data_IF_531557081265
#
_entry.id   IF_531557081265
#
_cell.length_a   1.000
_cell.length_b   1.000
_cell.length_c   1.000
_cell.angle_alpha   90.00
_cell.angle_beta   90.00
_cell.angle_gamma   90.00
#
_symmetry.space_group_name_H-M   'P 1'
#
loop_
_entity.id
_entity.type
_entity.pdbx_description
1 polymer ?
#
# COMPACT_ATOMS: atom_id res chain seq x y z
N UNK A 1 50.65 -5.20 -33.82
CA UNK A 1 51.75 -5.31 -33.08
C UNK A 1 50.67 -5.39 -31.77
N UNK A 2 52.25 -6.38 -30.94
CA UNK A 2 52.17 -6.71 -29.44
C UNK A 2 51.07 -6.97 -28.46
N UNK A 3 50.64 -7.91 -28.14
CA UNK A 3 51.77 -8.58 -27.47
C UNK A 3 51.44 -8.88 -25.83
N UNK A 4 50.95 -10.05 -25.19
CA UNK A 4 51.32 -9.86 -23.73
C UNK A 4 50.82 -9.11 -22.81
N UNK A 5 50.26 -10.12 -21.38
CA UNK A 5 51.08 -11.20 -20.88
C UNK A 5 49.94 -11.63 -19.97
N UNK A 6 49.92 -13.00 -19.53
CA UNK A 6 49.57 -14.02 -18.89
C UNK A 6 49.88 -13.72 -17.43
N UNK A 7 48.77 -13.33 -16.24
CA UNK A 7 49.70 -14.10 -14.62
C UNK A 7 48.71 -15.22 -14.47
N UNK A 8 48.92 -16.09 -14.26
CA UNK A 8 48.62 -17.77 -13.20
C UNK A 8 48.76 -17.20 -11.78
N UNK A 9 47.68 -17.32 -11.17
CA UNK A 9 48.61 -17.23 -9.71
C UNK A 9 47.24 -18.71 -9.11
N UNK A 10 47.91 -19.78 -8.81
CA UNK A 10 47.47 -20.69 -8.03
C UNK A 10 47.09 -20.61 -6.78
N UNK A 11 46.33 -21.56 -6.80
CA UNK A 11 45.27 -22.16 -5.61
C UNK A 11 46.28 -22.87 -4.30
N UNK A 12 46.04 -22.76 -3.04
CA UNK A 12 45.87 -23.30 -2.37
C UNK A 12 44.90 -24.48 -1.16
N UNK A 13 45.19 -25.96 -1.35
CA UNK A 13 44.43 -26.49 -0.78
C UNK A 13 44.13 -27.19 0.52
N UNK A 14 43.22 -27.37 0.93
CA UNK A 14 43.14 -27.32 2.92
C UNK A 14 43.74 -28.72 3.20
N UNK A 15 44.20 -28.28 4.03
CA UNK A 15 44.91 -30.01 5.16
C UNK A 15 43.63 -30.48 5.76
N UNK A 16 43.75 -31.37 5.71
CA UNK A 16 43.28 -32.62 6.94
C UNK A 16 43.55 -32.77 8.13
N UNK A 17 43.15 -33.03 9.22
CA UNK A 17 43.59 -33.39 10.48
C UNK A 17 43.39 -34.52 10.36
N UNK A 18 44.20 -35.96 10.57
CA UNK A 18 44.63 -36.79 11.37
C UNK A 18 43.56 -37.16 12.26
N UNK A 19 43.01 -39.03 12.11
CA UNK A 19 42.72 -39.93 13.13
C UNK A 19 43.54 -39.89 14.04
N UNK A 20 42.93 -39.99 15.22
CA UNK A 20 43.96 -40.46 16.40
C UNK A 20 42.95 -41.40 17.44
N UNK A 21 43.34 -43.04 17.08
CA UNK A 21 42.76 -43.76 17.43
C UNK A 21 43.15 -43.88 19.03
N UNK A 22 42.04 -44.29 19.57
CA UNK A 22 42.57 -44.38 21.07
C UNK A 22 42.08 -45.65 21.78
N UNK A 23 42.98 -47.02 21.99
CA UNK A 23 42.89 -48.40 22.58
C UNK A 23 41.99 -48.24 23.38
N UNK A 24 40.93 -49.37 24.09
CA UNK A 24 40.52 -50.13 24.52
C UNK A 24 41.30 -50.58 25.92
N UNK A 25 41.27 -50.73 27.43
CA UNK A 25 41.48 -52.02 28.16
C UNK A 25 40.74 -52.66 28.78
N UNK A 26 40.66 -53.86 28.21
CA UNK A 26 41.00 -55.18 29.02
C UNK A 26 40.11 -55.34 30.24
N UNK A 27 39.27 -56.33 29.91
CA UNK A 27 38.14 -56.93 30.99
C UNK A 27 39.03 -57.20 32.60
N UNK A 28 38.22 -57.10 33.47
CA UNK A 28 38.38 -57.34 34.75
C UNK A 28 37.52 -58.22 35.59
N UNK A 29 36.96 -59.33 35.07
CA UNK A 29 35.74 -59.69 36.25
C UNK A 29 36.13 -59.85 37.89
N UNK A 30 35.67 -59.62 38.80
CA UNK A 30 35.18 -60.42 39.94
C UNK A 30 33.88 -60.96 40.60
N UNK A 31 33.54 -62.01 40.64
CA UNK A 31 33.04 -63.16 41.58
C UNK A 31 31.03 -62.88 41.77
N UNK A 32 31.03 -63.38 41.75
CA UNK A 32 29.76 -64.49 41.92
C UNK A 32 30.05 -63.85 43.67
N UNK A 33 28.84 -63.42 43.77
CA UNK A 33 27.68 -63.25 45.22
C UNK A 33 26.40 -63.50 44.88
N UNK A 34 26.16 -64.71 45.63
CA UNK A 34 24.79 -65.33 46.05
C UNK A 34 23.98 -64.62 47.11
N UNK A 35 23.13 -63.92 46.13
CA UNK A 35 22.06 -63.06 47.07
C UNK A 35 20.52 -63.37 47.43
N UNK A 36 20.29 -64.19 48.40
CA UNK A 36 19.05 -64.27 48.85
C UNK A 36 17.56 -63.25 48.39
N UNK A 37 16.95 -63.67 47.45
CA UNK A 37 15.53 -64.00 47.39
C UNK A 37 14.88 -63.50 48.50
N UNK A 38 14.77 -62.31 48.29
CA UNK A 38 13.38 -60.80 49.28
C UNK A 38 12.39 -61.38 48.69
N UNK A 39 11.92 -61.61 48.57
CA UNK A 39 9.84 -61.43 48.64
C UNK A 39 9.69 -60.53 48.88
N UNK A 40 9.46 -59.05 48.02
CA UNK A 40 8.54 -57.99 48.75
C UNK A 40 7.63 -58.52 47.97
N UNK A 41 6.70 -57.85 48.84
CA UNK A 41 4.90 -57.49 47.91
C UNK A 41 4.85 -57.03 47.04
N UNK A 42 4.03 -57.56 46.28
CA UNK A 42 3.58 -56.32 44.81
C UNK A 42 2.69 -55.19 45.56
N UNK A 43 3.34 -54.19 45.69
CA UNK A 43 2.52 -52.64 45.63
C UNK A 43 1.72 -52.76 44.59
N UNK A 44 0.54 -52.63 44.58
CA UNK A 44 -0.40 -51.89 43.47
C UNK A 44 -0.06 -50.68 43.35
N UNK A 45 1.00 -50.10 42.78
CA UNK A 45 1.09 -49.35 42.04
C UNK A 45 -0.14 -48.36 41.72
N UNK A 46 -0.78 -47.18 41.55
CA UNK A 46 -1.88 -46.69 40.73
C UNK A 46 -1.65 -46.71 39.33
N UNK A 47 -2.20 -47.15 38.67
CA UNK A 47 -2.08 -47.73 37.24
C UNK A 47 -2.06 -45.93 36.84
N UNK A 48 -0.61 -45.12 35.99
CA UNK A 48 -0.52 -43.73 36.08
C UNK A 48 -0.68 -43.75 34.87
N UNK A 49 -2.01 -43.14 34.80
CA UNK A 49 -2.66 -43.09 32.84
C UNK A 49 -1.66 -42.18 32.10
N UNK A 50 -1.06 -41.30 32.89
CA UNK A 50 0.16 -40.23 31.89
C UNK A 50 1.38 -41.52 31.75
N UNK A 51 1.97 -42.50 32.16
CA UNK A 51 3.15 -43.04 32.29
C UNK A 51 2.86 -44.12 30.83
N UNK A 52 1.55 -44.32 30.77
CA UNK A 52 0.82 -45.30 29.73
C UNK A 52 0.47 -44.14 28.16
N UNK A 53 0.46 -43.15 28.45
CA UNK A 53 0.41 -42.38 27.32
C UNK A 53 1.44 -41.81 27.10
N UNK A 54 2.76 -41.85 27.87
CA UNK A 54 3.65 -41.47 27.73
C UNK A 54 4.65 -42.50 27.06
N UNK A 55 4.53 -43.61 27.50
CA UNK A 55 4.83 -45.03 26.76
C UNK A 55 4.30 -45.63 25.40
N UNK A 56 3.34 -45.04 24.83
CA UNK A 56 2.19 -45.47 23.49
C UNK A 56 3.05 -44.44 23.02
N UNK A 57 3.26 -42.87 23.16
CA UNK A 57 3.91 -41.77 22.87
C UNK A 57 5.33 -42.08 22.28
N UNK A 58 5.92 -42.82 23.31
CA UNK A 58 7.48 -42.63 22.32
C UNK A 58 7.46 -44.44 21.64
N UNK A 59 6.67 -44.87 21.56
CA UNK A 59 6.86 -46.03 20.80
C UNK A 59 6.59 -45.44 19.26
N UNK A 60 5.82 -44.56 19.64
CA UNK A 60 4.73 -44.29 18.34
C UNK A 60 5.43 -43.14 17.67
N UNK A 61 6.55 -41.82 18.12
CA UNK A 61 7.24 -40.80 17.89
C UNK A 61 7.37 -40.77 16.82
N UNK A 62 7.68 -41.80 15.89
CA UNK A 62 8.43 -41.72 14.82
C UNK A 62 7.07 -41.57 13.69
N UNK A 63 5.72 -42.00 13.78
CA UNK A 63 4.70 -42.22 13.16
C UNK A 63 3.99 -41.02 13.41
N UNK A 64 4.07 -40.93 14.62
CA UNK A 64 3.31 -39.16 15.11
C UNK A 64 3.99 -38.23 14.07
N UNK A 65 5.19 -37.66 13.88
CA UNK A 65 5.75 -36.99 13.53
C UNK A 65 5.57 -36.97 12.09
N UNK A 66 5.44 -38.31 11.37
CA UNK A 66 5.36 -38.66 10.04
C UNK A 66 3.96 -38.34 9.75
N UNK A 67 2.89 -38.34 10.49
CA UNK A 67 1.73 -37.88 10.85
C UNK A 67 0.83 -36.61 10.66
N UNK A 68 2.19 -35.81 11.63
CA UNK A 68 1.96 -34.13 11.65
C UNK A 68 2.69 -33.42 10.67
N UNK A 69 3.56 -34.07 9.75
CA UNK A 69 4.05 -33.58 8.71
C UNK A 69 3.23 -34.07 7.66
N UNK A 70 2.77 -34.57 7.46
CA UNK A 70 1.64 -35.02 6.23
C UNK A 70 0.47 -34.09 6.25
N UNK A 71 -0.38 -33.84 7.26
CA UNK A 71 -1.42 -32.98 7.51
C UNK A 71 -0.86 -31.60 7.83
N UNK A 72 0.27 -31.36 7.50
CA UNK A 72 0.86 -29.80 7.70
C UNK A 72 1.19 -29.71 5.96
N UNK A 73 1.48 -30.69 5.12
CA UNK A 73 1.65 -30.63 4.08
C UNK A 73 0.50 -30.60 3.44
N UNK A 74 -0.56 -31.38 3.57
CA UNK A 74 -1.82 -31.43 3.29
C UNK A 74 -2.38 -30.22 3.53
N UNK A 75 -2.83 -29.64 4.65
CA UNK A 75 -3.19 -28.13 4.93
C UNK A 75 -2.42 -27.07 3.62
N UNK A 76 -1.30 -27.08 3.72
CA UNK A 76 -0.67 -26.20 2.55
C UNK A 76 -0.87 -26.33 1.23
N UNK A 77 -1.32 -27.61 1.13
CA UNK A 77 -1.53 -27.89 -0.58
C UNK A 77 -3.02 -27.48 -0.62
N UNK A 78 -4.06 -27.78 0.28
CA UNK A 78 -5.23 -26.99 0.22
C UNK A 78 -5.41 -25.41 0.09
N UNK A 79 -4.49 -24.80 0.86
CA UNK A 79 -4.55 -23.33 1.08
C UNK A 79 -4.43 -23.05 -0.41
N UNK A 80 -3.11 -23.50 -0.83
CA UNK A 80 -2.58 -23.23 -1.48
C UNK A 80 -3.70 -23.47 -2.90
N UNK A 81 -4.11 -24.50 -2.86
CA UNK A 81 -5.04 -24.74 -4.16
C UNK A 81 -6.04 -23.78 -4.32
N UNK A 82 -7.06 -23.16 -2.77
CA UNK A 82 -7.66 -22.59 -2.60
C UNK A 82 -7.69 -20.70 -3.07
N UNK A 83 -6.27 -20.63 -3.00
CA UNK A 83 -5.87 -19.43 -2.82
C UNK A 83 -5.20 -19.00 -4.43
N UNK A 84 -5.70 -19.86 -5.23
CA UNK A 84 -5.21 -19.50 -6.67
C UNK A 84 -3.81 -18.95 -6.48
N UNK A 85 -2.94 -18.93 -5.71
CA UNK A 85 -1.52 -17.75 -5.44
C UNK A 85 -0.53 -18.31 -6.75
N UNK A 86 -0.96 -19.07 -7.59
CA UNK A 86 -0.23 -19.24 -8.41
C UNK A 86 -0.43 -18.31 -10.55
N UNK A 87 -1.94 -18.07 -10.08
CA UNK A 87 -2.62 -17.81 -11.25
C UNK A 87 -1.72 -16.35 -11.83
N UNK A 88 -1.53 -15.94 -12.56
CA UNK A 88 -0.97 -14.58 -13.05
C UNK A 88 -2.27 -14.22 -14.10
N UNK A 89 -2.84 -12.96 -13.88
CA UNK A 89 -4.16 -12.52 -14.34
C UNK A 89 -3.73 -11.51 -15.49
N UNK A 90 -3.90 -12.07 -16.97
CA UNK A 90 -3.51 -11.23 -18.11
C UNK A 90 -4.49 -10.07 -18.30
N UNK A 91 -5.93 -10.24 -17.89
CA UNK A 91 -6.79 -9.44 -18.50
C UNK A 91 -7.86 -8.94 -17.17
N UNK A 92 -8.59 -8.09 -17.11
CA UNK A 92 -9.21 -8.00 -16.28
C UNK A 92 -10.56 -8.87 -16.03
N UNK A 93 -11.09 -9.74 -17.63
CA UNK A 93 -12.49 -10.74 -17.39
C UNK A 93 -11.48 -11.80 -16.67
N UNK A 94 -9.88 -12.21 -16.94
CA UNK A 94 -9.56 -13.22 -16.29
C UNK A 94 -9.46 -13.41 -14.56
N UNK A 95 -10.20 -12.12 -14.15
CA UNK A 95 -10.05 -12.41 -12.64
C UNK A 95 -11.38 -12.32 -11.99
N UNK A 96 -11.87 -13.35 -11.24
CA UNK A 96 -13.00 -14.12 -10.87
C UNK A 96 -13.71 -12.84 -10.05
N UNK A 97 -14.75 -13.02 -9.96
CA UNK A 97 -15.43 -12.16 -9.19
C UNK A 97 -15.74 -12.23 -7.67
N UNK A 98 -15.37 -13.43 -7.32
CA UNK A 98 -14.88 -13.62 -5.85
C UNK A 98 -13.92 -12.80 -5.45
N UNK A 99 -13.17 -12.24 -6.49
CA UNK A 99 -11.86 -11.78 -5.71
C UNK A 99 -11.96 -10.22 -5.74
N UNK A 100 -13.03 -9.73 -6.47
CA UNK A 100 -13.27 -8.32 -6.54
C UNK A 100 -14.49 -8.32 -5.33
N UNK A 101 -15.61 -9.36 -5.10
CA UNK A 101 -16.54 -9.12 -3.79
C UNK A 101 -15.74 -9.92 -2.52
N UNK A 102 -14.87 -10.13 -2.69
CA UNK A 102 -13.61 -10.71 -1.42
C UNK A 102 -12.66 -9.10 -1.13
N UNK A 103 -13.13 -8.29 -2.33
CA UNK A 103 -11.87 -7.28 -1.63
C UNK A 103 -10.40 -7.66 -1.69
N UNK A 104 -9.93 -8.54 -2.68
CA UNK A 104 -8.73 -9.48 -2.33
C UNK A 104 -7.38 -8.17 -2.77
N UNK A 105 -6.43 -8.41 -2.33
CA UNK A 105 -5.11 -7.13 -2.61
C UNK A 105 -4.53 -7.74 -3.18
N UNK A 106 -3.81 -7.50 -4.86
CA UNK A 106 -3.35 -8.43 -5.39
C UNK A 106 -1.82 -7.40 -5.33
N UNK A 107 -0.70 -7.98 -6.26
CA UNK A 107 0.41 -7.47 -6.24
C UNK A 107 1.05 -7.14 -7.58
N UNK A 108 1.48 -6.10 -8.24
CA UNK A 108 2.08 -5.46 -9.31
C UNK A 108 3.08 -5.11 -9.62
N UNK A 109 3.63 -5.04 -10.76
CA UNK A 109 4.64 -3.96 -11.60
C UNK A 109 3.83 -3.15 -12.09
N UNK A 110 4.48 -2.14 -11.53
CA UNK A 110 3.77 -0.36 -13.05
C UNK A 110 4.48 -0.95 -14.14
N UNK A 111 4.06 -0.47 -14.79
CA UNK A 111 4.59 -0.87 -16.57
C UNK A 111 4.00 0.72 -17.37
N UNK A 112 3.11 1.46 -17.06
CA UNK A 112 2.65 2.72 -17.55
C UNK A 112 1.65 3.79 -16.89
N UNK A 113 1.49 4.23 -17.48
CA UNK A 113 0.33 5.28 -16.98
C UNK A 113 -0.42 5.70 -18.31
N UNK A 114 -1.26 6.01 -18.81
CA UNK A 114 -2.44 6.15 -19.98
C UNK A 114 -3.83 6.77 -18.86
N UNK A 115 -3.72 8.46 -19.03
CA UNK A 115 -4.47 9.39 -18.79
C UNK A 115 -4.31 8.69 -16.95
N UNK A 116 -6.03 8.68 -16.65
CA UNK A 116 -5.92 8.36 -14.84
C UNK A 116 -6.21 6.75 -14.82
N UNK A 117 -5.44 5.93 -15.57
CA UNK A 117 -4.82 4.98 -15.42
C UNK A 117 -3.35 4.29 -15.38
N UNK A 118 -3.27 3.34 -13.98
CA UNK A 118 -2.22 2.83 -14.16
C UNK A 118 -1.68 1.21 -14.62
N UNK A 119 -1.08 1.48 -15.68
CA UNK A 119 -1.24 0.37 -16.60
C UNK A 119 0.05 -1.11 -15.80
N UNK A 120 -0.87 -1.96 -14.67
CA UNK A 120 -0.13 -2.67 -13.87
C UNK A 120 0.24 -4.23 -14.45
N UNK A 121 1.00 -4.89 -14.59
CA UNK A 121 1.59 -6.23 -14.56
C UNK A 121 1.62 -7.19 -13.49
N UNK A 122 0.49 -7.87 -13.43
CA UNK A 122 0.30 -8.71 -12.15
C UNK A 122 1.39 -9.77 -11.62
N UNK A 123 1.81 -9.58 -10.67
CA UNK A 123 2.72 -10.45 -10.13
C UNK A 123 2.14 -11.40 -9.17
N UNK A 124 2.03 -12.72 -9.11
CA UNK A 124 1.37 -13.73 -8.13
C UNK A 124 2.26 -13.92 -7.15
N UNK A 125 1.65 -13.86 -6.22
CA UNK A 125 2.37 -13.99 -4.20
C UNK A 125 3.51 -14.81 -4.63
N UNK A 126 3.32 -16.56 -5.46
CA UNK A 126 4.03 -17.60 -4.89
C UNK A 126 4.84 -17.67 -7.03
N UNK A 127 5.73 -17.10 -7.14
CA UNK A 127 6.51 -17.14 -8.80
C UNK A 127 6.66 -18.70 -8.93
N UNK A 128 5.83 -19.63 -9.61
CA UNK A 128 6.12 -21.10 -10.20
C UNK A 128 7.59 -20.63 -10.65
N UNK A 129 8.57 -22.10 -10.28
CA UNK A 129 9.56 -22.23 -11.44
C UNK A 129 9.48 -22.02 -12.55
N UNK A 130 8.75 -21.97 -13.32
CA UNK A 130 8.30 -22.01 -14.62
C UNK A 130 8.14 -20.87 -15.28
N UNK A 131 8.32 -19.49 -14.56
CA UNK A 131 8.36 -18.16 -15.42
C UNK A 131 8.86 -17.08 -15.59
N UNK A 132 9.92 -16.55 -15.20
CA UNK A 132 10.74 -15.63 -16.06
C UNK A 132 10.13 -15.59 -17.59
N UNK A 133 8.90 -15.67 -17.19
CA UNK A 133 7.97 -15.27 -18.87
C UNK A 133 8.64 -14.01 -19.00
N UNK A 134 9.01 -13.45 -20.33
CA UNK A 134 9.56 -11.97 -20.74
C UNK A 134 7.99 -11.40 -20.84
N UNK A 135 7.88 -10.31 -19.90
CA UNK A 135 7.02 -9.91 -19.68
C UNK A 135 5.84 -8.87 -21.54
N UNK A 136 5.02 -9.88 -21.83
CA UNK A 136 4.33 -9.56 -22.78
C UNK A 136 3.42 -8.27 -22.09
N UNK A 137 3.61 -7.15 -23.96
CA UNK A 137 2.88 -6.19 -23.15
C UNK A 137 1.77 -6.10 -23.36
N UNK A 138 0.87 -7.01 -23.98
CA UNK A 138 -0.63 -7.24 -23.87
C UNK A 138 -0.69 -8.01 -22.59
N UNK A 139 -0.32 -7.97 -21.53
CA UNK A 139 -1.17 -8.55 -20.18
C UNK A 139 -0.86 -7.39 -19.17
N UNK A 140 -1.37 -6.18 -19.40
CA UNK A 140 -1.80 -5.09 -18.66
C UNK A 140 -2.96 -5.09 -18.02
N UNK A 141 -3.04 -4.77 -16.69
CA UNK A 141 -4.59 -4.64 -16.04
C UNK A 141 -4.64 -2.91 -15.77
N UNK A 142 -5.09 -2.10 -16.23
CA UNK A 142 -5.72 -0.85 -16.03
C UNK A 142 -6.45 -0.56 -14.54
N UNK A 143 -5.64 -0.04 -13.82
CA UNK A 143 -6.17 -0.08 -12.45
C UNK A 143 -6.59 1.50 -12.20
N UNK A 144 -7.40 1.99 -11.92
CA UNK A 144 -7.82 3.07 -11.85
C UNK A 144 -8.03 3.78 -9.94
N UNK A 145 -7.63 4.28 -9.39
CA UNK A 145 -7.72 5.06 -8.37
C UNK A 145 -9.10 5.12 -7.71
N UNK A 146 -9.78 4.18 -6.73
CA UNK A 146 -11.05 4.57 -6.48
C UNK A 146 -11.35 5.52 -5.55
N UNK A 147 -12.56 5.86 -5.98
CA UNK A 147 -12.63 7.45 -4.63
C UNK A 147 -12.26 8.68 -5.47
N UNK A 148 -11.47 8.75 -6.28
CA UNK A 148 -10.80 10.13 -6.03
C UNK A 148 -11.16 10.46 -7.86
N UNK A 149 -10.83 11.28 -8.21
CA UNK A 149 -10.84 12.39 -9.38
C UNK A 149 -9.74 13.22 -9.53
N UNK A 150 -8.97 12.90 -10.38
CA UNK A 150 -7.05 13.18 -10.70
C UNK A 150 -7.39 14.53 -11.43
N UNK A 151 -6.94 15.67 -11.00
CA UNK A 151 -6.63 16.92 -11.84
C UNK A 151 -5.67 16.69 -13.10
N UNK A 152 -5.73 17.20 -13.98
CA UNK A 152 -4.27 17.14 -15.27
C UNK A 152 -3.32 17.65 -14.16
N UNK A 153 -2.56 18.48 -13.33
CA UNK A 153 -1.64 18.33 -12.51
C UNK A 153 -1.32 17.23 -11.92
N UNK A 154 -2.33 16.31 -11.39
CA UNK A 154 -2.17 15.08 -10.64
C UNK A 154 -1.78 13.87 -11.36
N UNK A 155 -1.91 13.58 -12.39
CA UNK A 155 -1.53 12.83 -13.75
C UNK A 155 0.31 13.07 -13.09
N UNK A 156 0.88 13.97 -13.26
CA UNK A 156 2.41 13.83 -13.52
C UNK A 156 2.73 13.80 -12.07
N UNK A 157 2.04 14.18 -11.33
CA UNK A 157 2.27 13.60 -9.74
C UNK A 157 1.91 12.33 -9.40
N UNK A 158 0.81 11.60 -9.98
CA UNK A 158 0.39 10.15 -9.79
C UNK A 158 1.74 9.03 -10.34
N UNK A 159 2.00 9.70 -11.76
CA UNK A 159 3.26 8.93 -11.90
C UNK A 159 5.05 9.14 -11.23
N UNK A 160 4.73 10.26 -10.17
CA UNK A 160 5.77 10.46 -9.70
C UNK A 160 5.85 9.34 -8.24
N UNK A 161 4.51 9.22 -7.94
CA UNK A 161 3.70 8.50 -6.51
C UNK A 161 4.11 6.96 -7.11
N UNK A 162 4.17 6.60 -7.91
CA UNK A 162 3.99 5.19 -8.96
C UNK A 162 4.56 5.24 -9.79
N UNK A 163 6.03 5.20 -9.84
CA UNK A 163 7.22 5.45 -11.13
C UNK A 163 7.32 3.98 -11.78
N UNK A 164 7.35 3.72 -13.02
CA UNK A 164 7.85 2.77 -13.59
C UNK A 164 8.60 1.90 -12.87
N UNK A 165 8.45 0.34 -13.07
CA UNK A 165 8.78 -0.82 -12.47
C UNK A 165 8.88 -0.61 -11.01
N UNK A 166 7.77 0.25 -10.17
CA UNK A 166 7.88 -0.50 -8.90
C UNK A 166 6.67 -1.21 -8.52
N UNK A 167 6.49 -1.76 -7.29
CA UNK A 167 5.87 -2.73 -7.11
C UNK A 167 5.20 -2.02 -6.41
N UNK A 168 3.72 -2.24 -6.71
CA UNK A 168 2.37 -1.62 -5.87
C UNK A 168 1.03 -2.78 -5.13
N UNK A 169 1.10 -2.68 -3.88
CA UNK A 169 -0.33 -3.61 -3.43
C UNK A 169 -1.15 -2.69 -4.49
N UNK A 170 -2.49 -3.69 -5.25
CA UNK A 170 -3.94 -2.59 -5.06
C UNK A 170 -5.07 -3.73 -5.19
N UNK A 171 -6.03 -3.01 -4.21
CA UNK A 171 -7.06 -3.99 -3.62
C UNK A 171 -8.09 -3.48 -4.58
N UNK A 172 -8.75 -4.92 -5.07
CA UNK A 172 -9.91 -4.55 -6.02
C UNK A 172 -11.20 -4.31 -4.87
N UNK A 173 -11.79 -3.30 -5.70
CA UNK A 173 -13.10 -2.66 -5.14
C UNK A 173 -14.15 -3.21 -6.16
N UNK A 174 -14.51 -2.93 -7.50
CA UNK A 174 -15.46 -2.54 -8.34
C UNK A 174 -14.45 -2.70 -9.71
N UNK A 175 -15.57 -3.04 -10.70
CA UNK A 175 -14.81 -3.09 -12.02
C UNK A 175 -16.01 -2.14 -12.84
N UNK A 176 -15.13 -1.06 -13.26
CA UNK A 176 -16.18 -0.05 -13.92
C UNK A 176 -16.60 -0.30 -15.88
N UNK A 177 -17.88 0.23 -15.48
CA UNK A 177 -18.26 0.12 -17.18
C UNK A 177 -17.41 0.05 -18.60
N UNK A 178 -16.16 0.59 -18.37
CA UNK A 178 -14.76 0.31 -18.84
C UNK A 178 -13.79 -0.49 -19.22
N UNK A 179 -14.27 -1.87 -18.14
CA UNK A 179 -13.41 -2.39 -17.85
C UNK A 179 -12.44 -2.53 -17.45
N UNK A 180 -12.34 -1.28 -16.26
CA UNK A 180 -10.90 -0.87 -15.27
C UNK A 180 -10.82 -1.56 -14.12
N UNK A 181 -10.14 -1.85 -13.58
CA UNK A 181 -10.09 -1.89 -11.87
C UNK A 181 -10.60 -1.04 -11.36
N UNK A 182 -11.24 -0.42 -10.20
CA UNK A 182 -11.03 0.44 -9.31
C UNK A 182 -10.62 -0.02 -8.34
N UNK A 183 -9.35 0.62 -7.91
CA UNK A 183 -8.60 0.25 -6.66
C UNK A 183 -8.02 0.91 -5.55
N UNK A 184 -8.02 0.42 -4.60
CA UNK A 184 -7.14 1.00 -3.28
C UNK A 184 -5.56 0.94 -3.65
N UNK A 185 -4.80 1.66 -3.81
CA UNK A 185 -3.29 1.55 -4.31
C UNK A 185 -2.47 2.44 -3.30
N UNK A 186 -1.66 0.97 -2.73
CA UNK A 186 -0.62 1.46 -1.64
C UNK A 186 0.84 0.95 -2.58
N UNK A 187 1.50 1.77 -2.10
CA UNK A 187 3.33 1.74 -2.22
C UNK A 187 3.79 1.25 -1.32
N UNK A 188 4.93 0.26 -1.07
CA UNK A 188 5.34 0.87 0.03
C UNK A 188 6.94 1.36 -0.15
N UNK A 189 7.28 2.14 0.23
CA UNK A 189 8.37 3.35 0.67
C UNK A 189 9.08 3.26 1.71
N UNK A 190 10.35 1.90 1.77
CA UNK A 190 11.03 2.11 2.75
C UNK A 190 10.10 1.03 3.62
N UNK A 191 10.13 1.73 4.84
CA UNK A 191 9.39 0.74 6.26
C UNK A 191 8.11 1.38 5.99
N UNK A 192 7.62 2.63 5.44
CA UNK A 192 6.09 2.87 5.43
C UNK A 192 5.26 2.45 4.31
N UNK A 193 4.07 2.49 4.20
CA UNK A 193 3.34 2.07 3.23
C UNK A 193 2.22 2.98 2.99
N UNK A 194 2.69 4.17 1.48
CA UNK A 194 1.63 4.59 1.23
C UNK A 194 0.47 4.21 0.52
N UNK A 195 -0.44 5.33 0.75
CA UNK A 195 -1.83 5.08 -0.07
C UNK A 195 -2.18 6.49 -0.76
N UNK A 196 -1.99 5.74 -2.16
CA UNK A 196 -1.52 6.62 -3.18
C UNK A 196 -3.08 7.41 -3.36
N UNK A 197 -4.13 7.27 -3.21
CA UNK A 197 -5.28 7.75 -3.28
C UNK A 197 -5.36 9.14 -2.21
N UNK A 198 -5.16 8.54 -1.06
CA UNK A 198 -5.21 9.37 -0.22
C UNK A 198 -3.99 10.68 -0.55
N UNK A 199 -2.69 10.24 -0.37
CA UNK A 199 -1.92 10.89 -0.46
C UNK A 199 -2.05 12.15 -2.18
N UNK A 200 -2.26 11.78 -2.80
CA UNK A 200 -2.93 12.72 -4.24
C UNK A 200 -3.75 13.77 -3.55
N UNK A 201 -5.06 13.28 -2.94
CA UNK A 201 -6.12 14.10 -2.58
C UNK A 201 -5.40 15.06 -1.30
N UNK A 202 -4.90 14.42 -0.60
CA UNK A 202 -3.93 15.67 0.87
C UNK A 202 -3.08 16.54 0.29
N UNK A 203 -2.60 15.82 -1.05
CA UNK A 203 -1.28 17.13 -1.96
C UNK A 203 -2.09 18.22 -2.62
N UNK A 204 -3.67 17.79 -2.88
CA UNK A 204 -4.52 18.90 -3.69
C UNK A 204 -4.88 18.38 -5.17
N UNK A 205 -3.87 17.41 -5.58
CA UNK A 205 -3.91 16.85 -6.82
C UNK A 205 -5.07 16.24 -7.29
N UNK A 206 -5.68 15.56 -6.15
CA UNK A 206 -7.28 15.27 -6.93
C UNK A 206 -8.33 15.28 -5.86
N UNK A 207 -9.65 15.19 -6.32
CA UNK A 207 -11.02 15.38 -5.54
C UNK A 207 -11.31 14.64 -5.21
N UNK A 208 -12.37 13.86 -4.15
CA UNK A 208 -12.55 13.09 -4.03
C UNK A 208 -14.30 12.53 -4.88
N UNK A 209 -14.28 11.12 -5.57
CA UNK A 209 -15.67 11.21 -6.04
C UNK A 209 -16.50 10.33 -5.45
N UNK A 210 -17.73 10.23 -4.94
CA UNK A 210 -18.35 9.19 -5.21
C UNK A 210 -18.04 7.51 -5.56
N UNK A 211 -18.30 6.89 -4.62
CA UNK A 211 -17.67 5.63 -4.80
C UNK A 211 -19.12 4.83 -6.10
N UNK A 212 -18.36 4.08 -6.71
CA UNK A 212 -19.32 3.17 -7.61
C UNK A 212 -20.66 2.41 -6.90
N UNK A 213 -22.22 2.67 -7.20
CA UNK A 213 -23.20 2.20 -6.57
C UNK A 213 -22.86 0.79 -5.88
N UNK A 214 -22.57 -0.12 -6.44
CA UNK A 214 -22.54 -1.49 -6.12
C UNK A 214 -21.57 -1.85 -4.83
N UNK A 215 -20.31 -0.68 -4.46
CA UNK A 215 -19.70 -0.87 -3.50
C UNK A 215 -20.10 0.18 -2.24
N UNK A 216 -20.71 0.80 -2.45
CA UNK A 216 -20.76 2.46 -1.57
C UNK A 216 -20.76 1.96 -0.39
N UNK A 217 -21.97 0.95 -0.25
CA UNK A 217 -22.10 0.52 1.35
C UNK A 217 -21.55 -0.06 1.78
N UNK A 218 -20.03 -0.57 1.72
CA UNK A 218 -19.03 -1.86 1.73
C UNK A 218 -18.42 -1.05 3.16
N UNK A 219 -17.78 -1.93 3.93
CA UNK A 219 -17.49 -1.13 4.82
C UNK A 219 -16.13 -0.44 4.88
N UNK A 220 -15.23 -1.03 3.78
CA UNK A 220 -13.67 -0.85 3.68
C UNK A 220 -14.33 0.66 2.41
N UNK A 221 -15.47 0.78 1.31
CA UNK A 221 -15.31 1.78 0.78
C UNK A 221 -15.71 3.16 1.56
N UNK A 222 -16.76 2.60 2.61
CA UNK A 222 -16.86 4.30 3.86
C UNK A 222 -15.67 4.16 4.27
N UNK A 223 -14.45 3.39 5.04
CA UNK A 223 -13.54 3.89 5.50
C UNK A 223 -12.68 4.28 4.51
N UNK A 224 -12.34 3.99 3.34
CA UNK A 224 -12.01 4.74 2.25
C UNK A 224 -12.24 6.42 2.19
N UNK A 225 -13.37 6.38 1.76
CA UNK A 225 -13.77 7.89 1.47
C UNK A 225 -13.94 8.87 2.83
N UNK A 226 -14.18 8.28 3.88
CA UNK A 226 -14.08 8.98 5.33
C UNK A 226 -12.53 9.60 5.49
N UNK A 227 -11.61 8.33 4.83
CA UNK A 227 -10.53 8.58 4.39
C UNK A 227 -9.70 9.99 3.82
N UNK A 228 -10.08 10.16 2.59
CA UNK A 228 -10.23 10.81 1.68
C UNK A 228 -10.69 12.17 2.00
N UNK A 229 -12.10 12.47 2.29
CA UNK A 229 -12.68 13.20 2.60
C UNK A 229 -11.53 13.82 3.49
N UNK A 230 -11.01 13.45 4.98
CA UNK A 230 -10.41 14.04 5.78
C UNK A 230 -9.21 14.81 5.03
N UNK A 231 -8.80 13.71 3.88
CA UNK A 231 -7.49 14.43 3.00
C UNK A 231 -7.84 15.53 2.76
N UNK A 232 -8.96 15.66 1.72
CA UNK A 232 -9.47 16.38 1.42
C UNK A 232 -9.86 18.48 1.95
N UNK A 233 -10.53 18.03 3.13
CA UNK A 233 -10.69 18.91 3.85
C UNK A 233 -9.22 19.37 4.64
N UNK A 234 -8.03 18.88 4.71
CA UNK A 234 -6.90 19.04 4.91
C UNK A 234 -6.07 20.19 4.03
N UNK A 235 -6.17 19.64 2.90
CA UNK A 235 -5.69 20.14 1.31
C UNK A 235 -6.67 21.68 1.27
N UNK A 236 -7.75 21.19 1.41
CA UNK A 236 -8.70 23.04 1.44
C UNK A 236 -8.01 23.53 2.08
N UNK A 237 -7.59 23.41 3.16
CA UNK A 237 -7.55 24.19 4.88
C UNK A 237 -6.29 24.86 4.46
N UNK A 238 -4.98 23.38 3.94
CA UNK A 238 -4.03 24.16 3.51
C UNK A 238 -3.65 24.69 2.22
N UNK A 239 -4.74 25.24 1.70
CA UNK A 239 -5.02 25.73 0.14
C UNK A 239 -3.96 25.18 -0.86
N UNK A 240 -3.70 23.75 -0.56
CA UNK A 240 -2.84 23.25 -1.84
C UNK A 240 -3.71 22.47 -2.98
N UNK A 241 -2.65 22.38 -4.09
CA UNK A 241 -2.49 22.32 -5.29
C UNK A 241 -3.86 22.99 -6.01
N UNK A 242 -4.71 22.11 -6.03
CA UNK A 242 -6.33 22.97 -7.01
C UNK A 242 -7.27 23.69 -5.94
N UNK A 243 -6.62 23.59 -4.60
CA UNK A 243 -7.17 24.41 -3.72
C UNK A 243 -6.73 25.79 -2.97
N UNK A 244 -5.24 26.12 -4.04
CA UNK A 244 -4.46 27.05 -3.79
C UNK A 244 -5.19 28.24 -4.27
N UNK A 245 -5.49 29.45 -3.33
CA UNK A 245 -5.81 30.37 -3.48
C UNK A 245 -5.10 31.17 -4.11
N UNK A 246 -5.48 32.07 -5.74
CA UNK A 246 -5.38 33.03 -6.26
C UNK A 246 -4.33 33.78 -5.10
N UNK A 247 -2.89 34.02 -5.79
CA UNK A 247 -2.07 35.44 -5.14
C UNK A 247 -2.81 36.49 -5.22
N UNK A 248 -2.55 37.16 -3.63
CA UNK A 248 -3.87 38.61 -3.12
C UNK A 248 -3.50 39.49 -4.00
N UNK A 249 -2.73 39.53 -5.07
CA UNK A 249 -2.35 40.37 -6.29
C UNK A 249 -3.35 40.18 -7.00
N UNK A 250 -3.33 38.56 -7.63
CA UNK A 250 -4.38 38.32 -9.17
C UNK A 250 -5.80 38.68 -8.01
N UNK A 251 -6.30 37.79 -7.24
CA UNK A 251 -7.82 38.48 -6.19
C UNK A 251 -7.89 40.22 -5.95
N UNK A 252 -6.91 41.16 -6.25
CA UNK A 252 -6.88 42.43 -6.32
C UNK A 252 -7.08 42.86 -7.62
N UNK A 253 -6.47 42.30 -8.32
CA UNK A 253 -6.92 42.98 -9.79
C UNK A 253 -8.41 42.25 -10.23
N UNK A 254 -8.82 41.22 -9.67
CA UNK A 254 -9.91 40.49 -10.00
C UNK A 254 -11.05 41.34 -9.73
N UNK A 255 -10.93 41.50 -8.11
CA UNK A 255 -12.03 42.73 -7.64
C UNK A 255 -11.75 43.91 -8.24
N UNK A 256 -10.68 44.88 -8.54
CA UNK A 256 -10.95 46.03 -8.66
C UNK A 256 -11.19 46.09 -10.63
N UNK A 257 -11.03 44.61 -11.08
CA UNK A 257 -11.58 44.43 -12.53
C UNK A 257 -13.22 44.51 -12.51
N UNK A 258 -13.74 43.31 -11.44
CA UNK A 258 -14.99 43.80 -11.53
C UNK A 258 -15.77 44.76 -10.74
N UNK A 259 -14.92 45.86 -9.43
CA UNK A 259 -15.40 46.95 -9.71
C UNK A 259 -15.28 47.95 -10.95
N UNK A 260 -14.89 48.05 -11.40
CA UNK A 260 -14.62 48.32 -12.97
C UNK A 260 -15.64 48.38 -13.72
N UNK A 261 -15.85 47.26 -14.01
CA UNK A 261 -16.87 46.77 -14.91
C UNK A 261 -18.64 47.24 -13.94
N UNK A 262 -18.56 46.84 -13.03
CA UNK A 262 -20.22 47.21 -12.25
C UNK A 262 -19.66 49.16 -12.44
N UNK A 263 -18.83 49.58 -12.12
CA UNK A 263 -19.06 50.99 -12.06
C UNK A 263 -19.32 51.39 -13.62
N UNK A 264 -19.08 51.34 -14.85
CA UNK A 264 -19.52 50.94 -16.20
C UNK A 264 -20.82 50.67 -16.48
N UNK A 265 -21.44 49.87 -15.62
CA UNK A 265 -22.60 49.31 -16.44
C UNK A 265 -23.58 50.37 -15.22
N UNK A 266 -23.23 50.56 -14.25
CA UNK A 266 -23.81 51.87 -13.59
C UNK A 266 -23.60 53.25 -14.30
N UNK A 267 -22.80 53.73 -14.76
CA UNK A 267 -22.49 54.62 -15.64
C UNK A 267 -23.25 54.54 -16.92
N UNK A 268 -23.73 53.84 -17.60
CA UNK A 268 -24.39 53.39 -18.66
C UNK A 268 -26.09 53.76 -18.35
N UNK A 269 -26.24 52.78 -17.12
CA UNK A 269 -27.88 53.28 -17.03
C UNK A 269 -28.69 54.43 -16.28
N UNK A 270 -27.35 55.07 -15.63
CA UNK A 270 -28.07 56.55 -15.18
C UNK A 270 -27.78 57.60 -16.15
N UNK A 271 -27.22 57.47 -17.09
CA UNK A 271 -27.41 58.83 -18.09
C UNK A 271 -28.36 59.17 -18.94
N UNK A 272 -29.66 59.57 -17.98
CA UNK A 272 -30.80 60.56 -18.30
C UNK A 272 -29.91 61.65 -17.49
N UNK A 273 -30.13 62.54 -18.75
CA UNK A 273 -29.60 63.90 -18.36
C UNK A 273 -30.19 64.86 -17.39
N UNK A 274 -30.21 64.76 -16.37
CA UNK A 274 -30.27 65.77 -15.19
C UNK A 274 -29.25 66.81 -14.53
N UNK A 275 -29.17 68.02 -14.79
CA UNK A 275 -28.54 68.92 -14.58
C UNK A 275 -28.69 69.16 -13.24
N UNK A 276 -28.09 68.67 -12.27
CA UNK A 276 -27.66 69.26 -11.04
C UNK A 276 -26.08 68.84 -10.19
N UNK A 277 -25.47 69.71 -9.84
CA UNK A 277 -24.79 69.33 -8.45
C UNK A 277 -23.34 68.56 -8.05
N UNK A 278 -22.43 69.26 -8.35
CA UNK A 278 -21.25 69.15 -7.65
C UNK A 278 -20.58 68.14 -6.36
N UNK A 279 -21.40 67.83 -5.95
CA UNK A 279 -21.97 67.30 -4.73
C UNK A 279 -21.47 65.86 -4.70
N UNK A 280 -21.26 65.28 -5.28
CA UNK A 280 -21.08 63.49 -5.72
C UNK A 280 -19.40 63.12 -5.61
N UNK A 281 -18.95 64.23 -5.81
CA UNK A 281 -17.35 63.96 -5.34
C UNK A 281 -16.55 63.44 -4.16
N UNK A 282 -17.64 64.53 -3.39
CA UNK A 282 -17.31 64.69 -2.12
C UNK A 282 -17.75 63.01 -1.01
N UNK A 283 -18.62 62.51 -1.71
CA UNK A 283 -19.27 61.38 -0.73
C UNK A 283 -18.52 60.11 -0.93
N UNK A 284 -18.08 60.23 -2.73
CA UNK A 284 -17.30 58.57 -2.69
C UNK A 284 -15.41 58.90 -2.23
N UNK A 285 -15.13 60.30 -2.18
CA UNK A 285 -13.95 60.55 -1.18
C UNK A 285 -14.58 59.96 0.34
N UNK A 286 -15.54 60.49 1.20
CA UNK A 286 -15.41 60.12 2.37
C UNK A 286 -15.59 58.26 2.91
N UNK A 287 -16.32 57.53 1.52
CA UNK A 287 -16.30 56.44 1.73
C UNK A 287 -15.20 55.30 1.53
N UNK A 288 -14.36 56.09 0.72
CA UNK A 288 -12.77 55.26 0.11
C UNK A 288 -12.14 55.38 1.78
N UNK A 289 -12.36 56.32 2.13
CA UNK A 289 -11.26 56.92 3.72
C UNK A 289 -11.81 55.58 4.88
N UNK A 290 -12.91 55.27 4.52
CA UNK A 290 -13.27 54.49 5.78
C UNK A 290 -13.10 52.87 5.85
N UNK A 291 -12.45 52.48 4.23
CA UNK A 291 -12.11 51.28 3.89
C UNK A 291 -10.72 50.73 4.04
N UNK A 292 -9.60 51.81 4.63
CA UNK A 292 -8.49 51.52 4.50
C UNK A 292 -8.02 51.72 5.83
N UNK A 293 -8.97 52.08 6.98
CA UNK A 293 -8.70 51.37 8.50
C UNK A 293 -8.04 50.33 9.14
N UNK A 294 -6.80 49.69 8.40
CA UNK A 294 -5.90 48.96 9.13
C UNK A 294 -5.92 49.19 10.92
N UNK A 295 -6.26 47.77 11.20
CA UNK A 295 -6.17 47.27 12.86
C UNK A 295 -4.38 47.43 12.69
N UNK A 296 -4.22 48.53 14.02
CA UNK A 296 -2.48 48.65 14.50
C UNK A 296 -2.56 47.68 15.33
N UNK A 297 -2.01 46.50 15.45
CA UNK A 297 -1.72 45.48 16.45
C UNK A 297 -0.46 46.06 17.03
N UNK A 298 -0.81 46.80 18.33
CA UNK A 298 0.17 46.86 19.32
C UNK A 298 0.55 46.02 19.70
N UNK A 299 1.85 45.48 20.01
CA UNK A 299 2.65 44.44 20.37
C UNK A 299 2.26 45.23 22.03
N UNK A 300 2.16 44.11 22.92
CA UNK A 300 2.31 44.02 24.51
C UNK A 300 3.31 43.20 24.37
N UNK A 301 4.32 43.30 24.95
CA UNK A 301 5.24 42.86 25.64
C UNK A 301 5.08 42.97 27.22
N UNK A 302 4.82 41.92 27.59
CA UNK A 302 4.68 41.73 29.37
C UNK A 302 4.26 40.36 29.67
#
# INVERSE_FOLDING_TARGET
>A
MASKESSSLQSPLPLTPSSKTCKSPVATQPARLVAMETNEPSSHQPMNIFGQVTDFLDRHLQSLRIGVALIGVTGLVLIGRSIRVMKMFRSVSDIPEEFIRKQMTLRGKVRGHEGHHIMVEHLPIVQGMKGRIKGHQDSLLPVCLAGVNISEAGLTNLVTLTPLDSIIWFRLLAVNEQKQLECIVKRRKNLFSLMVNETLVKQGFAQVKPAHPSIALHPTTVKLIQRLSKAELYAEKKAKGIWAKPPLRERMHERIGEMKDGLKERTVSTLKPLSAGVNAVKVVKARLGALVRWPNKSSKNG
#
